data_IF_573931175416
#
_entry.id   IF_573931175416
#
_cell.length_a   1.000
_cell.length_b   1.000
_cell.length_c   1.000
_cell.angle_alpha   90.00
_cell.angle_beta   90.00
_cell.angle_gamma   90.00
#
_symmetry.space_group_name_H-M   'P 1'
#
loop_
_entity.id
_entity.type
_entity.pdbx_description
1 polymer ?
#
# COMPACT_ATOMS: atom_id res chain seq x y z
N UNK A 1 17.13 14.85 -5.12
CA UNK A 1 17.18 13.55 -5.87
C UNK A 1 15.47 13.33 -6.52
N UNK A 2 15.14 12.69 -7.55
CA UNK A 2 13.73 12.71 -8.16
C UNK A 2 13.17 11.27 -7.90
N UNK A 3 12.06 11.42 -6.96
CA UNK A 3 11.19 9.85 -7.21
C UNK A 3 10.80 9.68 -8.95
N UNK A 4 11.14 8.00 -9.03
CA UNK A 4 11.04 7.50 -10.28
C UNK A 4 8.94 7.55 -10.15
N UNK A 5 8.40 7.87 -11.05
CA UNK A 5 7.05 8.21 -11.38
C UNK A 5 6.71 7.69 -12.65
N UNK A 6 5.60 6.53 -12.79
CA UNK A 6 5.20 6.35 -14.14
C UNK A 6 3.76 6.78 -13.98
N UNK A 7 3.64 7.85 -15.19
CA UNK A 7 2.61 9.07 -15.22
C UNK A 7 1.55 8.23 -16.32
N UNK A 8 0.52 8.12 -16.33
CA UNK A 8 -0.38 7.58 -17.51
C UNK A 8 -1.90 8.45 -17.07
N UNK A 9 -2.50 8.49 -18.23
CA UNK A 9 -3.99 9.04 -18.50
C UNK A 9 -4.34 10.74 -18.48
N UNK A 10 -5.40 10.88 -17.62
CA UNK A 10 -5.30 12.43 -18.00
C UNK A 10 -6.75 12.53 -16.87
N UNK A 11 -7.01 13.66 -16.31
CA UNK A 11 -8.01 13.93 -15.22
C UNK A 11 -7.97 14.58 -13.85
N UNK A 12 -8.30 14.36 -12.60
CA UNK A 12 -7.23 14.35 -11.40
C UNK A 12 -6.52 13.67 -10.77
N UNK A 13 -5.23 13.87 -10.52
CA UNK A 13 -4.23 13.60 -9.76
C UNK A 13 -4.55 12.23 -9.08
N UNK A 14 -3.83 11.04 -8.84
CA UNK A 14 -4.34 10.09 -8.22
C UNK A 14 -3.12 9.17 -8.23
N UNK A 15 -2.17 8.97 -6.95
CA UNK A 15 -1.15 8.39 -6.47
C UNK A 15 -1.68 6.83 -5.90
N UNK A 16 -0.64 6.53 -6.72
CA UNK A 16 -0.37 5.09 -6.20
C UNK A 16 0.78 4.20 -5.73
N UNK A 17 0.53 4.12 -4.05
CA UNK A 17 1.39 3.56 -3.05
C UNK A 17 1.36 2.20 -3.24
N UNK A 18 2.95 1.74 -3.56
CA UNK A 18 3.00 -0.11 -3.04
C UNK A 18 3.35 -0.45 -2.25
N UNK A 19 2.82 -2.08 -1.46
CA UNK A 19 3.36 -2.04 -0.32
C UNK A 19 5.09 -2.83 -0.83
N UNK A 20 5.38 -3.53 0.80
CA UNK A 20 6.74 -3.76 0.88
C UNK A 20 7.03 -5.11 -0.02
N UNK A 21 8.41 -4.44 -0.07
CA UNK A 21 8.67 -5.20 -1.23
C UNK A 21 8.20 -5.87 -2.63
N UNK A 22 7.97 -4.70 -3.11
CA UNK A 22 6.84 -4.61 -4.25
C UNK A 22 7.19 -3.51 -5.08
N UNK A 23 7.12 -3.10 -5.84
CA UNK A 23 7.60 -2.05 -6.94
C UNK A 23 6.03 -1.34 -7.78
N UNK A 24 6.54 0.00 -8.63
CA UNK A 24 5.35 0.34 -8.86
C UNK A 24 4.28 -0.61 -10.04
N UNK A 25 5.38 -1.71 -10.49
CA UNK A 25 4.72 -2.23 -11.83
C UNK A 25 3.28 -2.80 -11.42
N UNK A 26 3.15 -3.24 -10.47
CA UNK A 26 2.29 -4.15 -9.99
C UNK A 26 1.03 -3.09 -9.52
N UNK A 27 1.43 -1.91 -10.05
CA UNK A 27 -0.37 -1.29 -10.24
C UNK A 27 -0.58 -0.95 -11.75
N UNK A 28 0.30 -1.75 -12.32
CA UNK A 28 0.03 -1.68 -14.01
C UNK A 28 -1.38 -2.04 -14.41
N UNK A 29 -2.07 -2.92 -14.01
CA UNK A 29 -3.76 -3.23 -14.67
C UNK A 29 -4.41 -2.58 -14.09
N UNK A 30 -3.78 -2.06 -12.48
CA UNK A 30 -5.19 -1.21 -11.92
C UNK A 30 -4.62 0.82 -12.50
N UNK A 31 -3.75 0.64 -12.90
CA UNK A 31 -3.46 2.04 -13.54
C UNK A 31 -4.22 1.98 -14.92
N UNK A 32 -4.11 1.40 -15.78
CA UNK A 32 -4.49 1.28 -16.83
C UNK A 32 -6.17 1.20 -16.81
N UNK A 33 -6.88 0.77 -16.35
CA UNK A 33 -8.18 1.06 -15.89
C UNK A 33 -8.82 2.05 -15.38
N UNK A 34 -7.88 3.16 -14.51
CA UNK A 34 -8.57 4.30 -13.93
C UNK A 34 -8.04 5.28 -14.91
N UNK A 35 -7.05 4.87 -15.89
CA UNK A 35 -6.43 5.90 -17.01
C UNK A 35 -7.17 6.49 -17.60
N UNK A 36 -8.30 6.32 -17.77
CA UNK A 36 -9.40 7.57 -18.46
C UNK A 36 -10.17 8.05 -18.03
N UNK A 37 -10.20 7.96 -16.46
CA UNK A 37 -10.70 9.09 -15.50
C UNK A 37 -10.11 9.91 -14.94
N UNK A 38 -8.37 9.34 -14.53
CA UNK A 38 -7.25 9.83 -13.62
C UNK A 38 -6.19 10.11 -14.35
N UNK A 39 -5.11 11.15 -13.94
CA UNK A 39 -4.02 11.13 -13.98
C UNK A 39 -3.61 10.41 -13.53
N UNK A 40 -2.80 8.97 -13.17
CA UNK A 40 -2.68 8.07 -12.45
C UNK A 40 -0.70 8.38 -12.13
N UNK A 41 -0.46 8.19 -11.11
CA UNK A 41 0.66 8.47 -10.84
C UNK A 41 1.29 7.22 -9.95
N UNK A 42 1.58 5.99 -10.60
CA UNK A 42 2.40 5.12 -9.78
C UNK A 42 3.93 5.44 -9.47
N UNK A 43 4.06 5.20 -8.38
CA UNK A 43 5.48 5.87 -7.45
C UNK A 43 5.91 4.54 -6.71
N UNK A 44 7.36 4.70 -7.73
CA UNK A 44 8.51 3.85 -6.99
C UNK A 44 8.65 4.67 -5.26
N UNK A 45 8.56 4.05 -4.26
CA UNK A 45 8.95 3.99 -3.19
C UNK A 45 10.33 4.39 -3.14
N UNK A 46 11.27 5.17 -2.23
CA UNK A 46 12.85 5.33 -2.02
C UNK A 46 13.19 3.90 -2.13
N UNK A 47 13.96 3.58 -2.61
CA UNK A 47 14.76 2.66 -2.73
C UNK A 47 14.58 1.17 -3.36
N UNK A 48 13.29 1.03 -4.21
CA UNK A 48 12.67 0.21 -5.03
C UNK A 48 12.61 0.84 -6.47
N UNK A 49 12.61 -0.22 -7.34
CA UNK A 49 12.22 0.00 -8.88
C UNK A 49 14.04 -0.25 -9.45
N UNK A 50 14.10 0.31 -10.78
CA UNK A 50 15.20 0.15 -11.56
C UNK A 50 16.31 0.77 -11.29
N UNK A 51 16.02 2.23 -10.68
CA UNK A 51 16.84 3.35 -10.36
C UNK A 51 17.16 3.62 -8.34
N UNK A 52 16.75 2.03 -8.08
CA UNK A 52 16.77 2.04 -6.28
C UNK A 52 17.68 2.63 -5.89
N UNK A 53 18.98 3.48 -5.99
CA UNK A 53 19.85 3.67 -5.28
C UNK A 53 19.97 5.04 -5.13
N UNK A 54 19.03 5.70 -5.90
CA UNK A 54 18.73 6.96 -6.37
C UNK A 54 18.67 8.18 -5.51
N UNK A 55 16.95 7.66 -4.51
CA UNK A 55 16.06 8.16 -3.23
C UNK A 55 17.02 7.19 -2.28
N UNK A 56 16.53 7.97 -1.21
CA UNK A 56 16.75 7.54 0.05
C UNK A 56 16.10 7.97 1.24
N UNK A 57 14.94 7.54 2.00
CA UNK A 57 14.39 7.93 2.87
C UNK A 57 14.87 7.15 4.38
N UNK A 58 15.01 7.81 5.35
CA UNK A 58 15.51 7.14 6.48
C UNK A 58 14.48 7.51 7.72
N UNK A 59 13.50 7.96 7.62
CA UNK A 59 12.03 8.31 8.29
C UNK A 59 11.17 8.19 7.66
N UNK A 60 9.88 7.75 8.30
CA UNK A 60 8.87 8.28 7.41
C UNK A 60 8.35 9.58 7.24
N UNK A 61 8.70 10.72 7.96
CA UNK A 61 8.63 11.94 7.86
C UNK A 61 9.53 12.41 6.40
N UNK A 62 10.96 11.73 6.51
CA UNK A 62 11.53 11.75 5.19
C UNK A 62 10.56 11.21 3.75
N UNK A 63 10.08 10.03 3.77
CA UNK A 63 9.66 9.76 3.03
C UNK A 63 8.76 10.75 2.59
N UNK A 64 7.53 11.53 3.56
CA UNK A 64 6.17 11.84 3.18
C UNK A 64 6.71 13.22 2.92
N UNK A 65 8.01 13.98 3.18
CA UNK A 65 8.53 15.24 2.41
C UNK A 65 8.59 14.94 1.33
N UNK A 66 9.99 13.92 0.66
CA UNK A 66 10.10 13.90 -0.39
C UNK A 66 8.78 13.53 -1.09
N UNK A 67 7.83 12.58 -1.00
CA UNK A 67 6.58 12.73 -1.75
C UNK A 67 5.49 13.75 -1.77
N UNK A 68 5.36 14.73 -0.90
CA UNK A 68 4.82 15.75 -1.04
C UNK A 68 5.56 16.59 -1.78
N UNK A 69 7.15 16.89 -2.08
CA UNK A 69 7.58 18.05 -2.72
C UNK A 69 7.94 17.53 -4.19
N UNK A 70 7.36 15.97 -4.40
CA UNK A 70 7.47 15.78 -6.09
C UNK A 70 6.30 15.25 -6.40
N UNK A 71 5.20 15.16 -6.11
CA UNK A 71 3.72 15.11 -6.48
C UNK A 71 3.30 16.31 -6.25
N UNK A 72 1.88 15.96 -7.11
CA UNK A 72 0.96 17.33 -7.22
C UNK A 72 0.68 18.16 -6.19
N UNK A 73 0.46 19.31 -5.90
CA UNK A 73 -0.15 20.11 -5.02
C UNK A 73 -1.49 19.26 -4.18
N UNK A 74 -2.35 19.11 -4.74
CA UNK A 74 -3.26 18.25 -4.81
C UNK A 74 -3.92 17.27 -5.57
N UNK A 75 -3.67 15.82 -4.31
CA UNK A 75 -4.02 14.82 -5.30
C UNK A 75 -5.28 13.36 -4.05
N UNK A 76 -5.36 12.73 -5.04
CA UNK A 76 -6.36 11.40 -4.26
C UNK A 76 -4.76 10.23 -4.26
N UNK A 77 -4.58 10.11 -3.11
CA UNK A 77 -3.92 8.61 -2.74
C UNK A 77 -4.22 7.41 -2.70
N UNK A 78 -3.69 6.46 -2.70
CA UNK A 78 -4.51 5.19 -3.35
C UNK A 78 -3.11 4.50 -2.45
N UNK A 79 -3.14 3.50 -1.40
CA UNK A 79 -2.25 3.36 -0.91
C UNK A 79 -2.57 1.45 -0.32
N UNK A 80 -1.25 0.65 -1.20
CA UNK A 80 -2.09 -0.66 -0.66
C UNK A 80 -0.56 -1.55 0.79
N UNK A 81 -1.50 -2.13 1.52
CA UNK A 81 -0.49 -2.94 2.64
C UNK A 81 0.37 -1.31 3.26
N UNK A 82 1.75 -1.49 3.52
CA UNK A 82 2.73 -0.27 3.88
C UNK A 82 2.21 0.69 2.90
N UNK A 83 2.33 1.07 1.78
CA UNK A 83 1.57 2.04 1.37
C UNK A 83 0.47 2.80 1.61
N UNK A 84 -0.41 1.84 2.03
CA UNK A 84 -1.37 2.46 2.67
C UNK A 84 -1.09 3.07 3.89
N UNK A 85 -0.57 2.46 4.96
CA UNK A 85 0.23 3.13 6.23
C UNK A 85 0.91 4.93 5.76
N UNK A 86 1.67 4.55 4.55
CA UNK A 86 2.31 5.91 4.27
C UNK A 86 1.30 6.56 3.84
N UNK A 87 0.21 6.22 2.88
CA UNK A 87 -0.91 7.38 2.68
C UNK A 87 -1.60 8.08 3.99
N UNK A 88 -2.48 6.94 4.96
CA UNK A 88 -2.59 7.39 6.10
C UNK A 88 -1.63 9.18 6.94
N UNK A 89 -0.39 8.21 6.83
CA UNK A 89 0.49 9.53 7.67
C UNK A 89 0.79 10.94 6.78
N UNK A 90 0.96 10.45 5.19
CA UNK A 90 0.72 11.42 4.51
C UNK A 90 -0.44 12.46 4.63
N UNK A 91 -1.37 12.38 4.87
CA UNK A 91 -2.85 12.62 4.51
C UNK A 91 -2.88 13.19 6.20
N UNK A 92 -2.56 12.71 6.95
CA UNK A 92 -2.35 13.06 8.80
C UNK A 92 -1.43 14.63 8.74
N UNK A 93 -0.23 14.85 8.12
CA UNK A 93 0.81 15.26 7.90
C UNK A 93 0.35 16.62 6.95
N UNK A 94 -0.09 16.31 5.63
CA UNK A 94 -0.69 17.35 4.44
C UNK A 94 -1.62 17.18 3.93
N UNK A 95 -2.77 17.37 4.68
CA UNK A 95 -3.99 17.45 5.12
C UNK A 95 -4.72 18.64 3.89
N UNK A 96 -4.02 19.80 3.00
CA UNK A 96 -4.23 20.17 2.19
C UNK A 96 -3.96 19.56 1.12
N UNK A 97 -3.09 18.84 0.69
CA UNK A 97 -2.39 18.13 -0.49
C UNK A 97 -3.08 16.84 -0.86
N UNK A 98 -3.19 15.73 0.35
CA UNK A 98 -4.31 14.69 0.23
C UNK A 98 -5.84 14.91 0.20
N UNK A 99 -6.68 14.76 -1.12
CA UNK A 99 -7.81 15.30 -1.22
C UNK A 99 -8.68 14.10 -0.78
N UNK A 100 -8.45 12.82 -0.98
CA UNK A 100 -8.66 11.69 -0.43
C UNK A 100 -8.22 10.19 -0.86
N UNK A 101 -8.64 9.33 0.38
CA UNK A 101 -7.90 8.62 0.30
C UNK A 101 -8.57 6.70 0.26
N UNK A 102 -7.83 5.75 -0.81
CA UNK A 102 -8.32 4.41 -0.95
C UNK A 102 -7.36 3.86 -0.07
N UNK A 103 -7.22 2.66 0.34
CA UNK A 103 -6.59 2.00 1.43
C UNK A 103 -6.79 0.35 1.21
N UNK A 104 -5.96 -0.24 0.76
CA UNK A 104 -6.05 -1.56 -0.15
C UNK A 104 -5.66 -2.94 1.20
N UNK A 105 -6.29 -3.61 1.50
CA UNK A 105 -5.20 -4.43 2.09
C UNK A 105 -4.46 -3.75 3.33
N UNK A 106 -4.54 -2.76 4.26
CA UNK A 106 -4.01 -2.01 5.22
C UNK A 106 -4.28 -1.79 6.58
N UNK A 107 -3.61 -1.23 7.25
CA UNK A 107 -3.83 -1.34 8.95
C UNK A 107 -3.16 -0.21 9.14
N UNK A 108 -3.88 0.66 10.59
CA UNK A 108 -3.54 1.34 11.03
C UNK A 108 -1.89 1.64 11.51
N UNK A 109 -1.48 -0.52 12.17
CA UNK A 109 -0.84 -0.74 12.69
C UNK A 109 -0.55 -2.46 12.44
N UNK A 110 0.92 -2.42 12.17
CA UNK A 110 1.57 -4.18 11.36
C UNK A 110 0.90 -5.12 12.06
N UNK A 111 1.91 -4.76 13.65
CA UNK A 111 2.27 -5.70 14.42
C UNK A 111 1.44 -5.61 15.43
N UNK A 112 1.35 -6.82 16.09
CA UNK A 112 0.10 -7.15 17.33
C UNK A 112 1.14 -6.82 18.54
N UNK A 113 0.34 -5.68 19.47
CA UNK A 113 1.13 -5.95 20.72
C UNK A 113 -0.33 -5.69 21.95
N UNK A 114 -0.12 -5.77 23.05
CA UNK A 114 -0.83 -6.00 24.29
C UNK A 114 -2.35 -5.59 23.97
N UNK A 115 -2.64 -4.27 23.54
CA UNK A 115 -3.95 -4.10 23.45
C UNK A 115 -4.43 -3.46 21.95
N UNK A 116 -3.30 -4.58 20.88
CA UNK A 116 -3.84 -4.45 19.58
C UNK A 116 -3.94 -6.03 18.76
N UNK A 117 -4.76 -6.95 18.88
CA UNK A 117 -4.59 -8.33 18.27
C UNK A 117 -5.16 -8.34 17.08
N UNK A 118 -5.31 -7.07 15.67
CA UNK A 118 -5.69 -7.05 14.46
C UNK A 118 -4.28 -6.87 13.51
N UNK A 119 -2.96 -7.27 14.17
CA UNK A 119 -1.98 -7.36 13.53
C UNK A 119 -1.65 -8.46 13.33
N UNK A 120 0.01 -8.51 12.98
CA UNK A 120 0.30 -10.12 12.89
C UNK A 120 1.32 -10.06 13.85
N UNK A 121 1.23 -11.70 14.55
CA UNK A 121 2.55 -11.70 16.08
C UNK A 121 3.51 -11.24 15.59
N UNK A 122 4.09 -10.60 17.21
CA UNK A 122 5.39 -9.71 17.30
C UNK A 122 6.42 -11.12 16.86
N UNK A 123 6.23 -12.97 17.24
CA UNK A 123 7.17 -13.77 17.34
C UNK A 123 7.29 -14.11 15.33
N UNK A 124 6.08 -13.64 14.74
CA UNK A 124 5.66 -13.74 13.71
C UNK A 124 6.77 -12.75 12.18
N UNK A 125 6.85 -11.84 12.75
CA UNK A 125 7.22 -10.92 12.74
C UNK A 125 8.67 -10.68 12.65
N UNK A 126 9.33 -10.86 13.73
CA UNK A 126 10.73 -11.11 13.87
C UNK A 126 11.25 -12.54 13.30
N UNK A 127 10.84 -13.16 13.12
CA UNK A 127 10.75 -14.38 12.47
C UNK A 127 11.17 -14.20 10.72
N UNK A 128 9.89 -13.53 10.71
CA UNK A 128 10.44 -12.78 8.75
C UNK A 128 11.58 -11.72 8.72
N UNK A 129 11.55 -10.79 9.69
CA UNK A 129 12.85 -10.14 9.65
C UNK A 129 14.36 -10.94 9.58
N UNK A 130 14.23 -11.62 10.66
CA UNK A 130 15.38 -12.63 10.57
C UNK A 130 15.87 -13.54 8.82
N UNK A 131 14.57 -14.08 8.24
CA UNK A 131 14.53 -14.66 6.88
C UNK A 131 14.77 -13.38 6.38
N UNK A 132 14.79 -12.03 6.25
CA UNK A 132 15.26 -10.89 5.38
C UNK A 132 16.82 -10.93 5.81
N UNK A 133 17.15 -10.77 6.47
CA UNK A 133 18.66 -11.05 7.11
C UNK A 133 19.29 -11.93 6.28
N UNK A 134 18.96 -13.33 6.63
CA UNK A 134 19.74 -14.28 6.09
C UNK A 134 19.45 -14.07 4.69
N UNK A 135 18.54 -14.20 3.69
CA UNK A 135 18.27 -14.03 2.50
C UNK A 135 17.05 -12.79 1.85
N UNK A 136 17.26 -11.92 1.26
CA UNK A 136 16.09 -11.26 0.79
C UNK A 136 14.97 -11.62 -0.22
N UNK A 137 15.97 -12.88 -1.54
CA UNK A 137 15.52 -13.51 -2.22
C UNK A 137 14.44 -14.54 -1.82
N UNK A 138 14.66 -15.08 -0.67
CA UNK A 138 13.87 -16.47 -0.11
C UNK A 138 13.06 -15.74 0.26
N UNK A 139 13.11 -14.66 1.29
CA UNK A 139 12.14 -13.67 2.37
C UNK A 139 11.12 -13.50 1.22
N UNK A 140 11.36 -12.27 0.16
CA UNK A 140 10.40 -12.19 -0.59
C UNK A 140 9.41 -12.86 -1.58
N UNK A 141 10.15 -14.31 -1.94
CA UNK A 141 9.13 -15.52 -2.17
C UNK A 141 8.47 -16.14 -1.18
N UNK A 142 8.60 -16.00 -0.13
CA UNK A 142 7.72 -16.77 0.60
C UNK A 142 6.44 -15.24 1.00
N UNK A 143 6.98 -14.30 1.47
CA UNK A 143 6.13 -12.99 1.60
C UNK A 143 5.17 -12.78 0.13
N UNK A 144 5.54 -12.98 -0.76
CA UNK A 144 4.98 -13.08 -2.40
C UNK A 144 3.58 -14.00 -2.04
N UNK A 145 4.23 -15.50 -1.72
CA UNK A 145 2.91 -16.74 -1.17
C UNK A 145 2.24 -16.54 -0.39
N UNK A 146 2.23 -15.43 0.84
CA UNK A 146 1.80 -15.41 1.90
C UNK A 146 0.62 -14.29 1.30
N UNK A 147 1.03 -13.36 0.29
CA UNK A 147 0.44 -12.15 -0.28
C UNK A 147 -1.20 -13.12 -1.35
N UNK A 148 -0.69 -13.74 -1.72
CA UNK A 148 -1.18 -14.81 -2.96
C UNK A 148 -2.13 -15.40 -1.68
N UNK A 149 -1.90 -16.13 -0.70
CA UNK A 149 -2.83 -16.65 0.39
C UNK A 149 -4.04 -16.50 0.69
N UNK A 150 -5.28 -17.38 0.50
CA UNK A 150 -6.65 -16.89 0.82
C UNK A 150 -7.67 -16.44 -0.28
N UNK A 151 -6.62 -16.09 -1.18
CA UNK A 151 -7.24 -15.56 -2.44
C UNK A 151 -7.67 -16.64 -3.57
N UNK A 152 -8.95 -16.80 -3.70
CA UNK A 152 -9.74 -17.62 -4.76
C UNK A 152 -8.94 -17.62 -6.02
N UNK A 153 -8.07 -16.90 -6.14
CA UNK A 153 -7.27 -16.85 -7.62
C UNK A 153 -5.78 -16.50 -7.14
N UNK A 154 -5.17 -17.64 -6.20
CA UNK A 154 -4.11 -17.69 -5.65
C UNK A 154 -2.83 -17.81 -6.48
N UNK A 155 -3.03 -18.43 -7.29
CA UNK A 155 -2.31 -18.80 -8.35
C UNK A 155 -1.56 -17.69 -9.37
N UNK A 156 -3.03 -17.57 -9.77
CA UNK A 156 -2.62 -16.22 -10.90
C UNK A 156 -2.44 -14.46 -10.28
N UNK A 157 -2.33 -14.47 -8.77
CA UNK A 157 -1.91 -13.42 -8.26
C UNK A 157 -0.33 -13.68 -8.26
N UNK A 158 -0.05 -14.80 -7.17
CA UNK A 158 1.19 -15.02 -7.24
C UNK A 158 1.93 -14.70 -8.41
N UNK A 159 1.52 -15.29 -9.40
CA UNK A 159 2.52 -15.09 -10.76
C UNK A 159 2.46 -13.75 -11.50
N UNK A 160 1.03 -12.96 -11.10
CA UNK A 160 1.79 -10.92 -11.58
C UNK A 160 2.30 -10.84 -10.65
N UNK A 161 2.31 -11.26 -9.20
CA UNK A 161 3.45 -10.32 -8.26
C UNK A 161 4.65 -10.93 -8.81
N UNK A 162 5.13 -12.15 -8.74
CA UNK A 162 6.28 -12.29 -9.61
C UNK A 162 6.57 -11.75 -10.83
N UNK A 163 5.97 -11.84 -11.90
CA UNK A 163 6.68 -10.89 -13.30
C UNK A 163 6.35 -9.42 -12.54
N UNK A 164 5.90 -8.48 -12.02
CA UNK A 164 5.86 -7.31 -11.38
C UNK A 164 7.35 -7.32 -10.88
N UNK A 165 7.62 -7.87 -9.61
CA UNK A 165 9.20 -8.34 -9.35
C UNK A 165 10.45 -8.16 -10.13
N UNK A 166 9.99 -8.90 -11.47
CA UNK A 166 10.99 -9.72 -12.15
C UNK A 166 11.23 -8.08 -13.39
N UNK A 167 10.23 -7.67 -13.72
CA UNK A 167 10.23 -6.47 -14.50
C UNK A 167 10.43 -5.13 -14.05
N UNK A 168 10.01 -5.09 -12.77
CA UNK A 168 10.41 -3.82 -11.72
C UNK A 168 11.75 -4.12 -11.00
N UNK A 169 12.33 -4.46 -10.83
CA UNK A 169 13.68 -4.96 -10.33
C UNK A 169 13.29 -5.22 -9.16
N UNK A 170 14.76 -5.93 -8.45
CA UNK A 170 14.63 -6.02 -6.66
C UNK A 170 14.94 -4.88 -5.94
N UNK A 171 14.14 -4.62 -4.99
CA UNK A 171 14.54 -3.43 -3.62
C UNK A 171 16.39 -3.34 -3.55
N UNK A 172 16.75 -1.79 -3.53
CA UNK A 172 18.36 -1.89 -3.31
C UNK A 172 18.71 -1.54 -1.87
N UNK A 173 20.17 -1.65 -1.46
CA UNK A 173 20.42 -0.73 -0.43
C UNK A 173 19.57 -1.16 0.69
N UNK A 174 19.58 -0.51 1.71
CA UNK A 174 18.83 -0.39 2.78
C UNK A 174 16.94 -0.52 3.20
N UNK A 175 16.52 -0.24 1.40
CA UNK A 175 14.87 -0.23 1.69
C UNK A 175 14.40 -1.63 2.17
N UNK A 176 14.82 -2.58 1.80
CA UNK A 176 13.95 -3.71 2.71
C UNK A 176 13.86 -3.76 4.09
N UNK A 177 14.90 -3.29 4.62
CA UNK A 177 15.42 -3.01 5.99
C UNK A 177 14.54 -2.09 6.19
N UNK A 178 13.99 -0.76 5.72
CA UNK A 178 13.77 0.31 6.02
C UNK A 178 12.28 -0.07 5.79
N UNK A 179 11.65 -0.36 5.15
CA UNK A 179 10.30 -0.75 4.87
C UNK A 179 9.65 -1.67 6.04
N UNK A 180 10.66 -2.90 6.65
CA UNK A 180 10.17 -3.68 7.39
C UNK A 180 10.04 -2.54 8.89
N UNK A 181 11.21 -1.76 8.94
CA UNK A 181 11.25 -0.83 10.53
C UNK A 181 9.86 0.36 10.05
N UNK A 182 9.86 0.44 9.11
CA UNK A 182 8.32 1.00 9.32
C UNK A 182 6.79 -0.02 9.47
N UNK A 183 6.66 -1.40 9.26
CA UNK A 183 5.67 -1.96 9.41
C UNK A 183 6.00 -2.35 10.82
N UNK A 184 6.83 -2.48 11.23
CA UNK A 184 6.84 -2.48 12.83
C UNK A 184 6.83 -0.87 13.58
N UNK A 185 7.46 -0.06 13.36
CA UNK A 185 7.06 1.14 14.27
C UNK A 185 6.02 2.15 13.74
N UNK A 186 5.36 2.18 12.94
CA UNK A 186 3.76 2.96 12.44
C UNK A 186 2.87 2.77 13.26
N UNK A 187 2.34 3.15 14.12
CA UNK A 187 0.89 3.34 15.21
C UNK A 187 0.68 4.57 15.07
N UNK A 188 -0.69 4.53 13.71
CA UNK A 188 -1.61 5.42 13.34
C UNK A 188 -2.98 5.47 14.48
N UNK A 189 -2.99 4.89 15.21
CA UNK A 189 -4.53 4.71 15.87
C UNK A 189 -4.95 5.75 16.40
N UNK A 190 -4.14 6.79 16.85
CA UNK A 190 -4.36 7.39 18.01
C UNK A 190 -4.98 8.63 16.98
N UNK A 191 -4.28 8.89 15.62
CA UNK A 191 -4.34 9.75 14.81
C UNK A 191 -5.21 9.61 13.72
N UNK A 192 -6.35 8.35 13.53
CA UNK A 192 -7.04 7.88 12.48
C UNK A 192 -7.99 8.93 13.01
N UNK A 193 -9.00 9.18 14.11
CA UNK A 193 -9.62 10.44 14.38
C UNK A 193 -9.67 12.24 13.66
N UNK A 194 -8.02 12.19 13.77
CA UNK A 194 -7.63 13.46 12.96
C UNK A 194 -7.72 13.65 11.08
N UNK A 195 -7.65 12.21 10.49
CA UNK A 195 -7.71 12.07 9.22
C UNK A 195 -9.29 12.13 8.61
N UNK A 196 -9.77 13.74 8.19
CA UNK A 196 -11.12 14.03 7.81
C UNK A 196 -11.01 13.74 5.91
N UNK A 197 -9.97 13.39 5.62
CA UNK A 197 -10.25 13.37 4.10
C UNK A 197 -11.21 12.19 3.78
N UNK A 198 -11.86 12.04 3.00
CA UNK A 198 -12.98 11.21 2.74
C UNK A 198 -12.29 9.63 2.19
N UNK A 199 -12.37 8.36 2.76
CA UNK A 199 -11.56 7.45 2.60
C UNK A 199 -12.55 6.06 2.12
N UNK A 200 -12.28 5.43 1.10
CA UNK A 200 -12.34 4.31 0.92
C UNK A 200 -11.28 2.84 1.47
N UNK A 201 -11.57 2.52 2.44
CA UNK A 201 -11.11 0.98 2.82
C UNK A 201 -11.76 -0.14 2.02
N UNK A 202 -10.57 -0.95 1.45
CA UNK A 202 -11.05 -1.98 0.63
C UNK A 202 -10.19 -3.60 1.58
N UNK A 203 -10.80 -4.25 1.83
CA UNK A 203 -10.40 -5.78 2.14
C UNK A 203 -10.93 -6.88 1.91
N UNK A 204 -9.85 -7.67 1.55
CA UNK A 204 -9.98 -9.05 1.39
C UNK A 204 -10.66 -10.05 2.59
N UNK A 205 -11.32 -10.63 2.19
CA UNK A 205 -12.03 -11.31 3.16
C UNK A 205 -10.99 -13.09 4.10
N UNK A 206 -10.24 -12.96 3.38
CA UNK A 206 -9.62 -14.19 3.10
C UNK A 206 -7.98 -13.46 3.28
N UNK A 207 -7.67 -12.24 3.72
CA UNK A 207 -6.64 -11.81 3.83
C UNK A 207 -5.79 -12.45 4.70
N UNK A 208 -4.28 -13.47 4.75
CA UNK A 208 -3.98 -14.52 5.29
C UNK A 208 -2.58 -13.40 5.78
N UNK A 209 -2.47 -12.10 6.24
CA UNK A 209 -1.09 -10.81 5.88
C UNK A 209 -1.57 -10.00 7.03
N UNK A 210 -2.75 -9.31 6.31
CA UNK A 210 -3.56 -8.58 7.32
C UNK A 210 -4.86 -9.06 7.55
N UNK A 211 -5.23 -8.99 9.10
CA UNK A 211 -6.29 -9.49 9.49
C UNK A 211 -7.85 -8.69 8.82
N UNK A 212 -8.66 -8.90 8.33
CA UNK A 212 -10.08 -8.68 7.82
C UNK A 212 -10.43 -7.58 8.77
N UNK A 213 -10.00 -7.92 10.28
CA UNK A 213 -11.14 -6.84 11.23
C UNK A 213 -9.80 -5.68 11.38
N UNK A 214 -8.75 -5.88 11.21
CA UNK A 214 -8.12 -4.29 11.04
C UNK A 214 -8.43 -3.41 9.57
N UNK A 215 -8.86 -3.58 8.54
CA UNK A 215 -10.21 -2.86 7.52
C UNK A 215 -10.91 -2.87 8.32
N UNK A 216 -11.95 -3.55 9.01
CA UNK A 216 -12.86 -3.05 9.98
C UNK A 216 -12.80 -1.98 10.73
N UNK A 217 -11.97 -1.96 11.56
CA UNK A 217 -10.74 -1.34 12.86
C UNK A 217 -11.22 0.28 12.11
N UNK A 218 -9.77 0.02 10.89
CA UNK A 218 -9.72 1.04 10.35
C UNK A 218 -10.78 2.38 9.93
N UNK A 219 -11.61 1.20 9.27
CA UNK A 219 -12.94 2.12 8.86
C UNK A 219 -13.74 2.95 9.84
N UNK A 220 -13.97 2.09 10.70
CA UNK A 220 -14.38 2.59 12.03
C UNK A 220 -14.03 3.62 12.27
N UNK A 221 -12.51 3.62 12.70
CA UNK A 221 -11.68 4.80 13.61
C UNK A 221 -11.72 6.21 12.48
N UNK A 222 -11.79 6.11 11.20
CA UNK A 222 -11.72 7.23 10.53
C UNK A 222 -12.95 7.84 10.12
N UNK A 223 -12.98 9.39 10.11
CA UNK A 223 -14.29 10.19 10.56
C UNK A 223 -15.05 9.98 9.10
N UNK A 224 -14.49 9.81 8.31
CA UNK A 224 -15.54 9.79 6.55
C UNK A 224 -14.98 8.70 6.10
N UNK A 225 -15.21 7.10 6.41
CA UNK A 225 -14.79 6.03 5.42
C UNK A 225 -16.28 5.45 5.26
N UNK A 226 -16.05 4.72 3.82
CA UNK A 226 -16.55 3.58 3.66
C UNK A 226 -15.97 2.59 3.34
N UNK A 227 -16.72 1.09 3.60
CA UNK A 227 -15.84 0.27 3.77
C UNK A 227 -16.58 -0.68 3.31
N UNK A 228 -15.41 -1.18 2.23
CA UNK A 228 -15.68 -2.55 1.18
C UNK A 228 -14.94 -4.17 1.80
N UNK A 229 -16.04 -5.12 1.98
CA UNK A 229 -15.18 -6.53 1.87
C UNK A 229 -15.47 -7.08 0.84
N UNK A 230 -14.25 -7.57 0.28
CA UNK A 230 -13.87 -8.47 -0.71
C UNK A 230 -14.20 -9.80 -0.61
N UNK A 231 -15.20 -10.34 -1.05
CA UNK A 231 -15.30 -11.73 -0.92
C UNK A 231 -14.50 -12.47 -1.73
N UNK A 232 -13.43 -13.54 -0.90
CA UNK A 232 -12.39 -14.41 -1.70
C UNK A 232 -11.55 -13.68 -2.19
N UNK A 233 -11.05 -12.76 -1.87
CA UNK A 233 -9.70 -11.92 -2.12
C UNK A 233 -8.79 -12.17 -0.93
N UNK A 234 -7.27 -12.02 -0.78
CA UNK A 234 -6.39 -12.25 -0.20
C UNK A 234 -6.33 -10.79 -0.11
N UNK A 235 -4.73 -10.92 0.35
CA UNK A 235 -4.25 -9.63 0.59
C UNK A 235 -4.01 -8.11 -0.86
N UNK A 236 -3.36 -9.36 -1.48
CA UNK A 236 -3.67 -8.71 -3.02
C UNK A 236 -4.51 -8.49 -3.74
N UNK A 237 -5.46 -7.73 -3.19
CA UNK A 237 -7.26 -8.11 -3.71
C UNK A 237 -7.52 -7.35 -5.29
N UNK A 238 -6.39 -6.61 -5.56
CA UNK A 238 -6.57 -5.61 -6.91
C UNK A 238 -5.94 -6.20 -8.08
N UNK A 239 -5.05 -7.01 -7.70
CA UNK A 239 -3.83 -7.87 -8.75
C UNK A 239 -4.82 -8.10 -9.82
N UNK A 240 -5.85 -9.38 -9.61
CA UNK A 240 -6.82 -10.26 -10.32
C UNK A 240 -8.53 -9.42 -10.76
N UNK A 241 -8.64 -7.88 -9.92
CA UNK A 241 -9.74 -7.67 -9.76
C UNK A 241 -9.74 -5.96 -10.03
N UNK A 242 -8.82 -5.85 -11.11
CA UNK A 242 -8.35 -4.13 -10.91
C UNK A 242 -9.76 -3.74 -11.58
N UNK A 243 -10.03 -4.53 -12.89
CA UNK A 243 -11.70 -3.29 -13.04
C UNK A 243 -12.72 -3.24 -12.10
N UNK A 244 -12.76 -4.70 -10.85
CA UNK A 244 -13.91 -3.81 -9.57
C UNK A 244 -13.49 -2.83 -9.19
N UNK A 245 -11.98 -3.26 -8.69
CA UNK A 245 -11.21 -1.82 -7.71
C UNK A 245 -11.70 -0.91 -8.53
N UNK A 246 -11.12 -0.56 -9.47
CA UNK A 246 -10.94 0.40 -10.42
C UNK A 246 -13.16 1.23 -10.12
N UNK A 247 -13.84 0.30 -10.59
CA UNK A 247 -15.00 1.19 -10.62
C UNK A 247 -15.65 1.32 -8.87
N UNK A 248 -15.06 0.73 -7.83
CA UNK A 248 -15.29 1.05 -6.47
C UNK A 248 -15.11 2.24 -6.26
N UNK A 249 -13.57 2.40 -6.59
CA UNK A 249 -12.85 3.91 -6.94
C UNK A 249 -13.29 5.23 -7.09
N UNK A 250 -14.33 5.02 -8.40
CA UNK A 250 -15.00 6.04 -9.27
C UNK A 250 -16.08 6.01 -8.45
N UNK A 251 -17.13 5.05 -8.00
CA UNK A 251 -17.90 5.60 -7.49
C UNK A 251 -18.06 6.26 -6.30
N UNK A 252 -17.36 5.95 -5.62
CA UNK A 252 -16.46 6.31 -4.29
C UNK A 252 -16.06 8.08 -4.25
N UNK A 253 -15.84 8.23 -5.41
CA UNK A 253 -15.05 9.97 -5.90
C UNK A 253 -16.13 10.57 -6.35
N UNK A 254 -17.06 10.16 -7.20
CA UNK A 254 -18.32 10.45 -7.14
C UNK A 254 -19.07 11.03 -6.22
N UNK A 255 -19.22 10.10 -5.15
CA UNK A 255 -19.59 10.81 -3.88
C UNK A 255 -19.32 11.87 -2.81
N UNK A 256 -18.14 12.38 -3.23
CA UNK A 256 -16.98 13.31 -2.61
C UNK A 256 -16.91 13.96 -3.29
#
# INVERSE_FOLDING_TARGET
MTLQVHVEGRGPDLALLHGWGMNAVVWRALSAALAADYRVHAVEMPGYGVDAATVRADSLDALIETLAAELPPRLRVCGWSLGGQVAMAWARRCPAQVSHLVLLGSTPRFVSDGDWTHGMAQEEFDGFVADVEASLPRARLRFLTLQANGDAAARGVLRMLRESIDEGGAPAGSAPAFGLALLRDIDLRADLPQINQPALVMHGVNDALVPHAAGEYLAAALPRAEFESMGGAGHALFVTREAAVAQRIREFDGRH
#
